data_IF_808618655099
#
_entry.id   IF_808618655099
#
_cell.length_a   1.000
_cell.length_b   1.000
_cell.length_c   1.000
_cell.angle_alpha   90.00
_cell.angle_beta   90.00
_cell.angle_gamma   90.00
#
_symmetry.space_group_name_H-M   'P 1'
#
loop_
_entity.id
_entity.type
_entity.pdbx_description
1 polymer ?
#
# COMPACT_ATOMS: atom_id res chain seq x y z
N UNK A 1 21.78 6.89 -1.21
CA UNK A 1 21.43 5.88 -1.50
C UNK A 1 20.38 4.84 -1.55
N UNK A 2 20.11 4.11 -2.45
CA UNK A 2 18.72 3.08 -2.35
C UNK A 2 19.46 1.95 -1.34
N UNK A 3 18.35 1.84 -0.49
CA UNK A 3 19.01 1.18 0.70
C UNK A 3 18.57 -0.42 0.49
N UNK A 4 19.59 -1.07 0.31
CA UNK A 4 19.41 -2.65 -0.28
C UNK A 4 18.82 -3.69 0.98
N UNK A 5 17.50 -2.40 1.33
CA UNK A 5 16.81 -3.26 2.40
C UNK A 5 15.51 -3.99 2.02
N UNK A 6 15.69 -5.33 1.62
CA UNK A 6 14.47 -5.95 0.70
C UNK A 6 13.19 -6.12 2.46
N UNK A 7 12.44 -4.56 1.81
CA UNK A 7 11.44 -4.48 2.79
C UNK A 7 10.09 -5.57 2.06
N UNK A 8 9.52 -6.18 1.03
CA UNK A 8 8.70 -7.03 0.47
C UNK A 8 9.56 -8.24 0.36
N UNK A 9 9.29 -9.58 0.92
CA UNK A 9 9.88 -10.51 0.64
C UNK A 9 9.24 -11.42 0.63
N UNK A 10 7.81 -11.18 0.91
CA UNK A 10 6.70 -12.32 0.41
C UNK A 10 5.16 -11.86 0.00
N UNK A 11 4.37 -11.84 -1.18
CA UNK A 11 3.14 -11.74 -1.20
C UNK A 11 2.09 -12.72 -0.94
N UNK A 12 2.76 -13.96 0.03
CA UNK A 12 2.08 -14.78 0.67
C UNK A 12 1.64 -14.32 2.18
N UNK A 13 0.78 -14.55 2.53
CA UNK A 13 0.14 -13.80 4.11
C UNK A 13 -1.28 -15.06 4.40
N UNK A 14 -0.99 -15.36 6.38
CA UNK A 14 -1.91 -16.13 6.48
C UNK A 14 -3.28 -16.13 6.10
N UNK A 15 -3.43 -14.52 6.47
CA UNK A 15 -5.24 -14.36 6.36
C UNK A 15 -5.18 -13.08 5.78
N UNK A 16 -6.64 -13.01 5.04
CA UNK A 16 -7.41 -11.97 4.03
C UNK A 16 -6.83 -10.39 4.77
N UNK A 17 -6.96 -10.19 5.83
CA UNK A 17 -6.53 -9.37 6.84
C UNK A 17 -5.28 -8.68 7.01
N UNK A 18 -3.82 -9.83 6.67
CA UNK A 18 -2.70 -9.48 6.55
C UNK A 18 -2.30 -9.30 5.33
N UNK A 19 -3.30 -9.89 4.14
CA UNK A 19 -3.08 -9.53 2.76
C UNK A 19 -3.90 -7.80 2.67
N UNK A 20 -4.68 -7.13 3.13
CA UNK A 20 -4.95 -6.02 3.43
C UNK A 20 -4.09 -5.09 3.35
N UNK A 21 -3.10 -5.83 5.14
CA UNK A 21 -2.63 -4.93 5.72
C UNK A 21 -1.14 -4.68 4.76
N UNK A 22 -0.74 -5.68 3.88
CA UNK A 22 0.10 -5.88 3.03
C UNK A 22 0.26 -4.97 1.85
N UNK A 23 -1.41 -5.02 1.21
CA UNK A 23 -0.99 -3.85 -0.35
C UNK A 23 -1.31 -2.47 0.77
N UNK A 24 -1.68 -2.06 1.86
CA UNK A 24 -1.66 -0.71 2.66
C UNK A 24 -0.14 -0.63 2.42
N UNK A 25 0.71 -1.48 2.99
CA UNK A 25 2.07 -1.11 2.95
C UNK A 25 3.17 -1.23 1.57
N UNK A 26 2.52 -1.76 0.57
CA UNK A 26 2.91 -1.91 -1.04
C UNK A 26 2.69 -0.40 -1.48
N UNK A 27 1.36 0.07 -0.92
CA UNK A 27 0.87 1.52 -1.80
C UNK A 27 1.50 2.40 -0.96
N UNK A 28 1.89 2.70 0.04
CA UNK A 28 2.67 3.11 0.73
C UNK A 28 4.07 3.34 0.44
N UNK A 29 4.62 2.45 0.36
CA UNK A 29 6.01 2.32 0.09
C UNK A 29 6.49 2.69 -1.52
N UNK A 30 5.01 2.46 -2.63
CA UNK A 30 5.29 3.29 -3.67
C UNK A 30 5.21 4.51 -3.71
N UNK A 31 4.16 5.61 -2.81
CA UNK A 31 4.69 6.92 -2.66
C UNK A 31 6.30 7.28 -1.84
N UNK A 32 6.52 6.46 -1.11
CA UNK A 32 7.45 7.13 -0.19
C UNK A 32 8.57 7.10 -1.17
N UNK A 33 8.30 6.20 -2.40
CA UNK A 33 9.71 5.94 -3.56
C UNK A 33 9.51 7.31 -4.65
N UNK A 34 8.37 7.26 -4.55
CA UNK A 34 7.95 8.53 -5.35
C UNK A 34 8.37 10.00 -5.21
N UNK A 35 7.90 10.21 -3.37
CA UNK A 35 8.55 11.41 -2.95
C UNK A 35 8.88 10.53 -1.91
N UNK A 36 10.46 11.34 -1.73
CA UNK A 36 11.00 10.87 -0.09
C UNK A 36 11.25 11.94 0.41
N UNK A 37 10.45 13.03 0.60
CA UNK A 37 10.93 14.71 1.36
C UNK A 37 9.45 14.31 2.79
N UNK A 38 9.85 14.19 4.07
CA UNK A 38 9.01 14.20 4.78
C UNK A 38 8.24 15.65 5.00
N UNK A 39 9.06 16.24 4.93
CA UNK A 39 7.65 17.68 4.89
C UNK A 39 7.20 17.18 3.61
N UNK A 40 7.14 17.69 2.33
CA UNK A 40 6.27 17.69 1.35
C UNK A 40 5.03 16.37 1.87
N UNK A 41 5.62 15.33 2.00
CA UNK A 41 4.65 14.54 2.66
C UNK A 41 3.72 14.50 3.55
N UNK A 42 4.00 15.35 4.63
CA UNK A 42 3.36 15.87 5.89
C UNK A 42 2.10 16.74 5.30
N UNK A 43 2.79 17.99 4.18
CA UNK A 43 1.91 18.95 3.67
C UNK A 43 0.78 18.37 2.53
N UNK A 44 1.00 17.21 2.25
CA UNK A 44 0.47 16.69 1.13
C UNK A 44 -1.00 15.81 1.53
N UNK A 45 -0.50 15.06 3.16
CA UNK A 45 -1.61 14.49 3.63
C UNK A 45 -2.53 15.56 4.21
N UNK A 46 -2.28 16.71 4.98
CA UNK A 46 -3.52 17.58 5.34
C UNK A 46 -4.31 18.12 3.85
N UNK A 47 -4.10 18.22 2.56
CA UNK A 47 -4.70 18.22 1.31
C UNK A 47 -5.68 17.01 1.41
N UNK A 48 -4.92 15.72 0.92
CA UNK A 48 -5.67 14.28 0.70
C UNK A 48 -6.69 14.32 1.77
N UNK A 49 -6.12 13.99 3.10
CA UNK A 49 -7.12 13.83 4.13
C UNK A 49 -8.69 13.99 4.30
N UNK A 50 -8.78 15.08 3.78
CA UNK A 50 -10.46 16.05 4.11
C UNK A 50 -11.01 15.94 2.28
N UNK A 51 -10.35 15.37 1.10
CA UNK A 51 -10.71 15.04 0.18
C UNK A 51 -11.61 14.08 0.10
N UNK A 52 -12.73 13.84 -0.16
CA UNK A 52 -13.70 12.75 -0.36
C UNK A 52 -13.21 11.80 -1.66
N UNK A 53 -12.69 12.66 -2.93
CA UNK A 53 -12.48 11.96 -3.86
C UNK A 53 -10.65 11.26 -3.98
N UNK A 54 -10.07 12.18 -3.38
CA UNK A 54 -8.99 11.12 -3.06
C UNK A 54 -8.59 9.96 -1.47
N UNK A 55 -9.66 10.44 -0.88
CA UNK A 55 -9.98 9.30 -0.12
C UNK A 55 -9.94 7.33 -0.44
N UNK A 56 -11.07 8.16 -1.68
CA UNK A 56 -11.44 7.14 -3.02
C UNK A 56 -10.56 6.38 -3.16
N UNK A 57 -9.87 7.82 -4.36
CA UNK A 57 -8.87 7.29 -4.94
C UNK A 57 -7.72 5.75 -4.30
N UNK A 58 -7.42 7.21 -3.11
CA UNK A 58 -6.39 6.02 -2.11
C UNK A 58 -6.91 4.65 -1.97
N UNK A 59 -8.16 4.22 -1.77
CA UNK A 59 -8.85 3.14 -1.64
C UNK A 59 -8.58 2.27 -2.74
N UNK A 60 -9.17 2.46 -3.77
CA UNK A 60 -8.95 1.84 -5.15
C UNK A 60 -7.55 1.55 -5.39
N UNK A 61 -6.35 2.70 -5.07
CA UNK A 61 -4.78 1.96 -5.01
C UNK A 61 -5.12 0.42 -4.68
N UNK A 62 -5.67 1.16 -3.33
CA UNK A 62 -5.51 -0.53 -1.98
C UNK A 62 -6.26 -1.41 -2.61
N UNK A 63 -7.05 -1.58 -3.19
CA UNK A 63 -8.46 -2.41 -3.93
C UNK A 63 -7.41 -3.46 -5.30
N UNK A 64 -6.38 -2.82 -6.00
CA UNK A 64 -5.67 -2.76 -6.84
C UNK A 64 -4.80 -3.80 -6.50
N UNK A 65 -4.08 -3.40 -5.44
CA UNK A 65 -2.77 -4.13 -4.65
C UNK A 65 -3.49 -5.26 -3.82
N UNK A 66 -4.30 -5.06 -3.07
CA UNK A 66 -5.38 -6.23 -2.47
C UNK A 66 -5.57 -7.52 -3.50
N UNK A 67 -5.84 -7.14 -4.84
CA UNK A 67 -6.10 -8.29 -5.59
C UNK A 67 -4.92 -8.73 -6.32
N UNK A 68 -3.93 -8.28 -6.51
CA UNK A 68 -2.69 -9.22 -6.41
C UNK A 68 -2.14 -9.98 -5.38
N UNK A 69 -2.47 -9.13 -3.88
CA UNK A 69 -2.00 -10.84 -2.99
C UNK A 69 -2.93 -11.26 -3.31
N UNK A 70 -4.35 -11.24 -2.92
CA UNK A 70 -5.36 -12.39 -3.28
C UNK A 70 -5.12 -13.33 -3.97
N UNK A 71 -4.88 -13.04 -5.09
CA UNK A 71 -4.29 -13.70 -6.25
C UNK A 71 -3.36 -14.85 -5.90
N UNK A 72 -2.19 -14.33 -5.37
CA UNK A 72 -1.27 -14.70 -4.67
C UNK A 72 -1.41 -16.35 -3.56
N UNK A 73 -2.24 -15.64 -3.09
CA UNK A 73 -3.02 -16.23 -1.90
C UNK A 73 -3.64 -17.25 -2.17
N UNK A 74 -4.24 -17.78 -3.65
CA UNK A 74 -5.39 -18.31 -3.73
C UNK A 74 -6.65 -18.16 -3.38
N UNK A 75 -6.67 -16.89 -2.45
CA UNK A 75 -7.60 -16.33 -2.19
C UNK A 75 -7.86 -16.79 -0.56
N UNK A 76 -7.12 -17.44 0.20
CA UNK A 76 -6.84 -17.63 1.43
C UNK A 76 -8.37 -19.20 1.23
N UNK A 77 -8.64 -19.78 0.32
CA UNK A 77 -9.72 -20.98 -0.14
C UNK A 77 -9.25 -22.18 0.72
N UNK A 78 -10.06 -22.78 1.46
CA UNK A 78 -9.83 -24.26 2.27
C UNK A 78 -10.13 -25.05 1.50
#
# INVERSE_FOLDING_TARGET
MASNEVWLESLITATPQEGRALAILMARKTIGAIQSDPEIKKALREKYATDSAQLIASAEVVAIEFRTVAEANNYWRK
#
